data_IF_976641149163
#
_entry.id   IF_976641149163
#
_cell.length_a   1.000
_cell.length_b   1.000
_cell.length_c   1.000
_cell.angle_alpha   90.00
_cell.angle_beta   90.00
_cell.angle_gamma   90.00
#
_symmetry.space_group_name_H-M   'P 1'
#
loop_
_entity.id
_entity.type
_entity.pdbx_description
1 polymer ?
#
# COMPACT_ATOMS: atom_id res chain seq x y z
N UNK A 1 17.01 5.63 5.91
CA UNK A 1 17.08 4.67 5.51
C UNK A 1 17.94 4.15 4.00
N UNK A 2 17.83 5.33 3.38
CA UNK A 2 18.70 5.90 2.23
C UNK A 2 19.28 4.69 1.17
N UNK A 3 17.59 3.53 0.77
CA UNK A 3 18.09 2.55 0.26
C UNK A 3 18.38 2.92 -1.25
N UNK A 4 18.06 4.41 -1.98
CA UNK A 4 18.18 4.57 -3.19
C UNK A 4 16.79 3.69 -4.01
N UNK A 5 17.71 3.64 -5.64
CA UNK A 5 16.54 2.96 -6.23
C UNK A 5 16.80 1.50 -6.70
N UNK A 6 17.02 1.02 -5.55
CA UNK A 6 17.43 -0.65 -5.42
C UNK A 6 16.49 -1.66 -5.12
N UNK A 7 16.75 -2.38 -4.92
CA UNK A 7 15.67 -3.78 -4.74
C UNK A 7 15.34 -3.88 -3.37
N UNK A 8 16.69 -3.00 -2.09
CA UNK A 8 15.41 -3.26 -1.00
C UNK A 8 14.53 -1.88 -0.95
N UNK A 9 14.36 -1.01 -2.02
CA UNK A 9 13.11 0.06 -1.96
C UNK A 9 11.85 -0.84 -2.23
N UNK A 10 11.92 -1.79 -3.53
CA UNK A 10 11.03 -2.46 -3.99
C UNK A 10 10.67 -3.29 -2.96
N UNK A 11 11.39 -4.01 -2.13
CA UNK A 11 11.02 -4.79 -0.79
C UNK A 11 10.47 -4.22 0.14
N UNK A 12 10.81 -3.10 0.68
CA UNK A 12 9.86 -2.00 1.00
C UNK A 12 8.84 -1.82 0.85
N UNK A 13 8.88 -1.51 -0.20
CA UNK A 13 7.37 -1.06 -0.72
C UNK A 13 6.57 -2.28 -0.60
N UNK A 14 6.79 -3.24 -1.24
CA UNK A 14 6.47 -4.80 -1.17
C UNK A 14 5.85 -4.80 0.28
N UNK A 15 6.61 -4.79 1.58
CA UNK A 15 6.57 -5.41 2.76
C UNK A 15 4.53 -4.12 2.98
N UNK A 16 5.41 -2.66 2.82
CA UNK A 16 3.89 -1.65 3.26
C UNK A 16 3.08 -2.08 2.20
N UNK A 17 2.91 -2.33 1.48
CA UNK A 17 1.95 -2.41 0.17
C UNK A 17 0.97 -3.87 0.77
N UNK A 18 1.48 -5.08 1.22
CA UNK A 18 0.65 -6.22 1.34
C UNK A 18 0.22 -5.89 3.02
N UNK A 19 1.03 -5.31 3.53
CA UNK A 19 0.56 -5.11 5.03
C UNK A 19 -1.03 -4.38 5.01
N UNK A 20 -0.86 -3.61 3.99
CA UNK A 20 -2.02 -2.90 4.26
C UNK A 20 -3.59 -4.20 3.40
N UNK A 21 -2.71 -4.44 2.59
CA UNK A 21 -3.74 -5.41 1.47
C UNK A 21 -4.35 -6.47 2.41
N UNK A 22 -3.59 -7.25 3.33
CA UNK A 22 -3.65 -8.42 3.62
C UNK A 22 -4.78 -8.13 5.30
N UNK A 23 -4.51 -6.84 5.97
CA UNK A 23 -5.33 -6.58 6.91
C UNK A 23 -6.71 -6.02 6.32
N UNK A 24 -6.64 -5.61 5.26
CA UNK A 24 -8.10 -5.25 4.70
C UNK A 24 -8.76 -6.19 4.23
N UNK A 25 -8.15 -7.36 3.27
CA UNK A 25 -8.46 -8.83 3.05
C UNK A 25 -9.09 -9.96 4.65
N UNK A 26 -8.37 -9.70 5.52
CA UNK A 26 -8.79 -10.28 6.72
C UNK A 26 -10.00 -9.19 7.29
N UNK A 27 -10.16 -8.13 7.27
CA UNK A 27 -11.33 -7.37 8.01
C UNK A 27 -12.52 -7.68 7.19
N UNK A 28 -12.35 -7.62 5.61
CA UNK A 28 -13.49 -8.24 4.59
C UNK A 28 -14.14 -9.50 4.89
N UNK A 29 -13.21 -10.65 6.04
CA UNK A 29 -13.58 -12.32 5.29
C UNK A 29 -13.88 -12.18 7.05
N UNK A 30 -13.30 -11.50 8.14
CA UNK A 30 -14.13 -11.34 9.27
C UNK A 30 -14.81 -10.76 9.77
N UNK A 31 -15.08 -9.54 9.19
CA UNK A 31 -15.88 -8.37 9.48
C UNK A 31 -15.52 -7.38 11.00
N UNK A 32 -14.11 -8.00 11.49
CA UNK A 32 -13.69 -7.57 12.66
C UNK A 32 -12.63 -6.94 11.99
N UNK A 33 -12.48 -5.67 12.60
CA UNK A 33 -11.30 -4.70 12.56
C UNK A 33 -10.15 -4.95 13.64
N UNK A 34 -9.65 -6.27 13.62
CA UNK A 34 -8.30 -6.04 14.84
C UNK A 34 -7.49 -4.90 14.50
N UNK A 35 -8.19 -4.19 15.35
CA UNK A 35 -6.85 -3.18 15.62
C UNK A 35 -6.23 -3.33 17.19
N UNK A 36 -4.77 -3.78 16.83
CA UNK A 36 -4.01 -4.20 17.84
C UNK A 36 -3.89 -3.39 19.08
N UNK A 37 -3.26 -3.91 20.08
CA UNK A 37 -2.83 -3.00 21.40
C UNK A 37 -2.71 -1.92 20.83
N UNK A 38 -1.55 -1.22 20.20
CA UNK A 38 -0.96 -0.53 19.24
C UNK A 38 -1.78 0.27 18.11
N UNK A 39 -2.81 1.44 18.59
CA UNK A 39 -3.81 2.07 17.49
C UNK A 39 -3.02 1.95 15.77
N UNK A 40 -2.74 0.84 15.06
CA UNK A 40 -2.32 1.80 13.60
C UNK A 40 -1.89 3.12 13.27
N UNK A 41 -3.32 3.79 13.34
CA UNK A 41 -2.66 5.20 12.32
C UNK A 41 -2.36 6.53 13.31
N UNK A 42 -2.34 6.45 15.21
CA UNK A 42 -2.14 7.15 16.02
C UNK A 42 -0.78 7.09 16.34
N UNK A 43 -0.39 5.71 16.80
CA UNK A 43 0.88 5.16 17.31
C UNK A 43 1.54 5.01 16.45
N UNK A 44 1.19 4.25 14.77
CA UNK A 44 2.53 4.24 13.93
C UNK A 44 2.96 5.51 12.91
N UNK A 45 2.06 6.62 13.60
CA UNK A 45 2.65 7.69 12.55
C UNK A 45 3.79 8.46 13.84
N UNK A 46 3.07 8.51 15.36
CA UNK A 46 4.03 8.83 16.29
C UNK A 46 5.07 7.97 15.98
N UNK A 47 5.19 6.95 16.37
CA UNK A 47 5.98 5.97 15.98
C UNK A 47 7.32 6.27 15.06
N UNK A 48 6.96 6.72 13.82
CA UNK A 48 7.73 7.34 12.22
C UNK A 48 8.43 8.54 12.76
N UNK A 49 7.10 9.67 13.61
CA UNK A 49 8.10 10.87 13.96
C UNK A 49 9.14 10.69 14.54
N UNK A 50 9.20 10.10 16.05
CA UNK A 50 10.14 9.96 16.60
C UNK A 50 11.21 9.08 15.53
N UNK A 51 11.35 7.92 15.20
CA UNK A 51 12.28 7.71 13.87
C UNK A 51 12.82 8.42 13.22
N UNK A 52 11.91 9.78 12.67
CA UNK A 52 12.73 10.73 11.69
C UNK A 52 13.78 11.69 12.57
N UNK A 53 12.59 12.22 13.79
CA UNK A 53 13.41 12.80 14.84
C UNK A 53 14.74 12.46 15.04
N UNK A 54 14.91 11.09 15.78
CA UNK A 54 16.44 10.80 16.08
C UNK A 54 17.01 10.52 14.72
N UNK A 55 16.47 10.44 13.47
CA UNK A 55 17.27 9.99 12.64
C UNK A 55 17.79 11.50 11.80
N UNK A 56 17.14 12.71 12.04
CA UNK A 56 17.62 14.57 12.45
C UNK A 56 18.56 14.42 13.39
N UNK A 57 18.52 14.01 14.65
CA UNK A 57 19.33 14.17 15.11
C UNK A 57 20.72 13.73 15.48
N UNK A 58 20.96 12.55 14.97
CA UNK A 58 22.18 11.36 14.78
C UNK A 58 23.26 11.56 13.42
N UNK A 59 22.36 12.56 12.60
CA UNK A 59 23.34 12.64 11.39
C UNK A 59 22.61 12.85 10.12
N UNK A 60 21.30 12.34 10.16
CA UNK A 60 20.89 12.10 9.48
C UNK A 60 20.92 10.46 8.11
N UNK A 61 21.03 10.39 6.88
CA UNK A 61 20.29 9.61 6.03
C UNK A 61 21.53 8.58 6.63
N UNK A 62 22.84 8.69 6.63
CA UNK A 62 24.26 8.04 7.05
C UNK A 62 24.65 7.37 8.25
N UNK A 63 23.37 7.70 9.38
CA UNK A 63 22.83 6.71 10.52
C UNK A 63 23.22 5.66 10.06
N UNK A 64 21.83 5.38 9.09
CA UNK A 64 21.01 4.37 8.59
C UNK A 64 22.71 2.96 8.04
N UNK A 65 23.23 3.66 7.43
CA UNK A 65 24.09 2.62 6.75
C UNK A 65 25.28 2.08 8.33
N UNK A 66 25.42 2.51 9.54
CA UNK A 66 26.37 2.42 10.26
C UNK A 66 26.05 1.05 11.00
N UNK A 67 26.75 0.11 11.32
CA UNK A 67 26.57 -1.15 12.21
C UNK A 67 25.94 -0.91 13.58
N UNK A 68 24.87 -1.99 13.75
CA UNK A 68 23.89 -1.93 14.33
C UNK A 68 24.40 -2.13 15.89
N UNK A 69 25.52 -3.20 15.76
CA UNK A 69 26.15 -3.15 16.96
C UNK A 69 27.29 -2.50 17.99
N UNK A 70 28.04 -1.99 16.50
CA UNK A 70 28.99 -1.31 16.66
C UNK A 70 28.20 0.96 17.39
N UNK A 71 26.93 1.22 16.79
CA UNK A 71 26.45 1.95 17.43
C UNK A 71 25.58 1.72 18.39
N UNK A 72 25.00 0.76 18.96
CA UNK A 72 24.50 0.38 20.35
C UNK A 72 26.37 0.47 21.35
N UNK A 73 27.37 0.75 21.27
CA UNK A 73 28.41 0.18 22.28
C UNK A 73 28.91 -1.04 22.46
N UNK A 74 28.40 -2.10 21.73
CA UNK A 74 28.45 -3.24 21.83
C UNK A 74 29.55 -3.79 21.45
N UNK A 75 30.74 -4.25 22.29
CA UNK A 75 32.45 -4.93 21.43
C UNK A 75 32.06 -6.07 20.70
N UNK A 76 32.73 -6.26 19.87
CA UNK A 76 32.71 -7.72 19.22
C UNK A 76 33.20 -8.54 20.55
N UNK A 77 33.63 -7.84 21.36
CA UNK A 77 34.11 -9.51 22.47
C UNK A 77 33.15 -10.11 23.42
N UNK A 78 32.29 -8.78 23.32
CA UNK A 78 31.03 -9.35 24.26
C UNK A 78 30.05 -10.66 23.31
N UNK A 79 30.81 -10.66 22.04
CA UNK A 79 29.60 -11.04 20.85
C UNK A 79 30.23 -12.26 19.87
N UNK A 80 31.24 -12.89 20.71
CA UNK A 80 32.50 -13.31 19.94
C UNK A 80 31.87 -14.94 19.41
N UNK A 81 30.35 -15.22 19.77
CA UNK A 81 29.95 -15.95 18.83
C UNK A 81 28.71 -16.28 17.96
N UNK A 82 29.00 -14.90 17.15
CA UNK A 82 27.98 -14.32 16.26
C UNK A 82 29.23 -14.43 14.85
N UNK A 83 28.50 -14.81 13.80
CA UNK A 83 29.53 -14.32 12.30
C UNK A 83 29.78 -12.83 11.81
N UNK A 84 30.97 -12.96 11.38
CA UNK A 84 31.24 -11.28 10.77
C UNK A 84 30.29 -10.44 10.02
N UNK A 85 29.69 -11.01 9.22
CA UNK A 85 28.18 -10.26 8.47
C UNK A 85 27.19 -9.76 9.44
N UNK A 86 26.91 -10.46 10.19
CA UNK A 86 25.65 -10.18 11.23
C UNK A 86 26.22 -9.13 12.13
N UNK A 87 27.23 -9.16 12.75
CA UNK A 87 27.87 -7.91 13.41
C UNK A 87 27.97 -6.76 12.88
N UNK A 88 28.60 -6.66 11.23
CA UNK A 88 29.09 -5.37 10.56
C UNK A 88 27.68 -5.01 10.18
N UNK A 89 26.39 -5.82 10.08
CA UNK A 89 25.26 -5.47 9.78
C UNK A 89 24.72 -3.73 10.09
N UNK A 90 24.55 -3.23 8.60
CA UNK A 90 23.67 -2.26 8.81
C UNK A 90 22.29 -1.81 9.70
N UNK A 91 22.00 -0.65 9.99
CA UNK A 91 20.71 -0.32 10.63
C UNK A 91 19.57 -1.09 9.50
N UNK A 92 20.00 -0.18 7.93
CA UNK A 92 19.14 -0.60 6.71
C UNK A 92 18.63 -2.00 7.04
N UNK A 93 19.67 -2.95 6.66
CA UNK A 93 19.19 -4.17 6.40
C UNK A 93 18.57 -4.70 7.32
N UNK A 94 18.97 -4.51 8.77
CA UNK A 94 18.55 -5.06 9.97
C UNK A 94 17.09 -4.73 10.08
N UNK A 95 17.19 -3.43 9.45
CA UNK A 95 15.36 -3.02 9.49
C UNK A 95 14.64 -3.73 8.54
N UNK A 96 15.12 -4.03 7.96
CA UNK A 96 14.68 -4.68 6.57
C UNK A 96 14.44 -5.91 6.90
N UNK A 97 15.24 -6.71 7.86
CA UNK A 97 14.82 -8.22 7.85
C UNK A 97 14.62 -8.38 9.03
N UNK A 98 14.42 -7.25 10.16
CA UNK A 98 13.07 -7.19 10.91
C UNK A 98 11.36 -6.78 10.65
N UNK A 99 11.54 -5.61 9.91
CA UNK A 99 9.77 -5.49 9.49
C UNK A 99 9.73 -7.31 8.86
N UNK A 100 10.28 -7.92 7.56
CA UNK A 100 10.07 -9.11 6.94
C UNK A 100 9.97 -9.85 8.00
N UNK A 101 10.10 -10.01 9.06
CA UNK A 101 9.83 -11.48 10.48
C UNK A 101 8.22 -10.89 10.72
N UNK A 102 8.32 -9.45 11.16
CA UNK A 102 6.93 -9.09 11.58
C UNK A 102 6.19 -9.06 10.60
N UNK A 103 6.03 -8.64 9.46
CA UNK A 103 5.08 -9.15 8.23
C UNK A 103 4.79 -10.38 7.94
N UNK A 104 5.86 -11.18 8.33
CA UNK A 104 5.80 -12.67 8.26
C UNK A 104 4.78 -12.92 9.12
N UNK A 105 4.99 -12.92 10.31
CA UNK A 105 3.77 -12.60 11.36
C UNK A 105 2.54 -12.22 11.41
N UNK A 106 2.48 -11.16 10.90
CA UNK A 106 1.23 -10.35 10.43
C UNK A 106 0.24 -11.42 9.35
N UNK A 107 0.87 -11.58 8.42
CA UNK A 107 0.04 -12.17 7.26
C UNK A 107 -0.10 -13.56 7.75
N UNK A 108 0.60 -14.15 8.63
CA UNK A 108 -0.07 -15.98 9.17
C UNK A 108 -0.89 -15.91 10.16
N UNK A 109 -0.81 -14.55 10.82
CA UNK A 109 -1.93 -14.49 12.10
C UNK A 109 -3.11 -14.24 10.83
N UNK A 110 -3.25 -13.02 10.45
CA UNK A 110 -4.54 -12.65 9.50
C UNK A 110 -5.03 -13.82 8.89
N UNK A 111 -3.92 -14.73 8.17
CA UNK A 111 -4.90 -16.15 7.67
C UNK A 111 -5.21 -16.85 8.58
N UNK A 112 -4.52 -16.86 9.81
CA UNK A 112 -5.07 -18.06 10.67
C UNK A 112 -6.42 -17.79 11.14
N UNK A 113 -6.74 -16.47 11.34
CA UNK A 113 -7.70 -15.59 11.96
C UNK A 113 -8.91 -15.79 11.02
N UNK A 114 -8.68 -15.35 9.25
CA UNK A 114 -9.91 -15.97 8.45
C UNK A 114 -10.39 -16.93 8.54
N UNK A 115 -9.12 -18.14 8.25
CA UNK A 115 -9.63 -19.24 8.72
C UNK A 115 -10.41 -19.66 9.22
N UNK A 116 -10.29 -19.59 10.54
CA UNK A 116 -10.53 -19.68 11.57
C UNK A 116 -12.61 -19.38 11.86
N UNK A 117 -12.57 -18.27 11.50
CA UNK A 117 -13.86 -17.70 11.26
C UNK A 117 -15.20 -18.28 10.18
N UNK A 118 -13.99 -18.47 8.73
CA UNK A 118 -14.95 -19.43 7.89
C UNK A 118 -15.05 -20.62 8.30
N UNK A 119 -13.95 -21.66 9.41
CA UNK A 119 -14.74 -22.96 10.06
C UNK A 119 -15.44 -23.28 10.40
N UNK A 120 -15.87 -21.52 11.31
CA UNK A 120 -16.96 -21.85 12.80
C UNK A 120 -18.66 -21.65 11.85
N UNK A 121 -17.94 -20.81 11.02
CA UNK A 121 -19.12 -20.60 9.68
C UNK A 121 -19.52 -21.92 8.78
N UNK A 122 -18.71 -22.73 8.61
CA UNK A 122 -18.37 -23.89 7.76
C UNK A 122 -18.44 -23.19 5.81
N UNK A 123 -18.06 -22.54 5.94
CA UNK A 123 -17.87 -21.83 4.18
C UNK A 123 -16.70 -22.65 4.04
N UNK A 124 -16.54 -22.20 2.37
CA UNK A 124 -15.19 -22.81 1.46
C UNK A 124 -13.89 -21.96 1.92
N UNK A 125 -12.91 -22.50 2.27
CA UNK A 125 -11.78 -22.12 2.88
C UNK A 125 -10.85 -21.91 1.66
N UNK A 126 -10.95 -22.18 0.43
CA UNK A 126 -9.85 -21.59 -0.92
C UNK A 126 -10.71 -20.02 -1.15
N UNK A 127 -11.96 -20.41 -0.99
CA UNK A 127 -12.57 -18.42 -2.01
C UNK A 127 -11.85 -17.18 -1.47
N UNK A 128 -11.15 -17.12 -0.09
CA UNK A 128 -10.84 -16.33 0.54
C UNK A 128 -9.39 -16.11 -0.53
N UNK A 129 -8.44 -17.17 -0.40
CA UNK A 129 -7.29 -17.05 -1.51
C UNK A 129 -7.59 -16.34 -2.87
N UNK A 130 -8.86 -16.54 -3.70
CA UNK A 130 -8.86 -16.01 -4.61
C UNK A 130 -8.49 -14.30 -4.80
N UNK A 131 -9.02 -13.65 -3.56
CA UNK A 131 -9.06 -12.42 -3.19
C UNK A 131 -7.27 -11.95 -3.35
N UNK A 132 -6.49 -12.72 -2.83
CA UNK A 132 -4.80 -12.51 -3.12
C UNK A 132 -4.24 -12.51 -3.85
N UNK A 133 -4.55 -13.00 -5.06
CA UNK A 133 -4.31 -13.30 -6.30
C UNK A 133 -4.01 -11.56 -7.16
N UNK A 134 -5.17 -10.97 -7.57
CA UNK A 134 -4.68 -9.67 -8.05
C UNK A 134 -3.40 -8.95 -7.20
N UNK A 135 -3.30 -9.30 -5.89
CA UNK A 135 -1.90 -8.50 -5.31
C UNK A 135 -0.81 -9.42 -5.57
N UNK A 136 -0.55 -10.82 -6.07
CA UNK A 136 0.31 -11.74 -5.74
C UNK A 136 0.95 -11.41 -7.02
N UNK A 137 -0.11 -11.59 -7.89
CA UNK A 137 0.19 -11.42 -10.07
C UNK A 137 0.40 -10.15 -9.57
N UNK A 138 0.32 -9.00 -9.45
CA UNK A 138 1.20 -7.52 -9.50
C UNK A 138 2.18 -7.36 -9.20
N UNK A 139 2.52 -7.92 -7.99
CA UNK A 139 3.91 -8.08 -7.96
C UNK A 139 4.83 -9.14 -8.57
N UNK A 140 4.37 -10.08 -8.88
CA UNK A 140 5.11 -10.89 -9.79
C UNK A 140 5.27 -10.45 -10.99
N UNK A 141 4.58 -9.96 -11.32
CA UNK A 141 4.65 -9.09 -12.78
C UNK A 141 5.58 -7.45 -13.05
N UNK A 142 5.60 -7.02 -11.28
CA UNK A 142 6.53 -5.87 -11.42
C UNK A 142 7.76 -6.27 -11.30
N UNK A 143 8.69 -7.55 -10.64
CA UNK A 143 9.73 -7.86 -9.94
C UNK A 143 10.03 -8.79 -11.73
N UNK A 144 9.07 -9.31 -12.67
CA UNK A 144 9.21 -10.05 -13.89
C UNK A 144 9.97 -8.64 -14.79
N UNK A 145 9.19 -7.68 -14.58
CA UNK A 145 9.38 -6.53 -15.27
C UNK A 145 10.74 -5.92 -15.10
N UNK A 146 10.93 -5.44 -14.19
CA UNK A 146 12.44 -5.09 -13.17
C UNK A 146 13.37 -6.22 -13.54
N UNK A 147 13.00 -7.19 -14.01
CA UNK A 147 14.49 -8.47 -14.70
C UNK A 147 14.42 -7.96 -15.82
N UNK A 148 13.36 -8.09 -16.94
CA UNK A 148 13.34 -7.49 -18.13
C UNK A 148 14.14 -6.28 -18.28
N UNK A 149 13.58 -5.24 -17.30
CA UNK A 149 14.54 -4.06 -17.80
C UNK A 149 15.44 -3.45 -16.75
N UNK A 150 15.89 -4.39 -16.73
CA UNK A 150 17.29 -3.77 -15.08
C UNK A 150 17.44 -2.19 -15.69
N UNK A 151 17.50 -1.80 -16.83
CA UNK A 151 17.78 -0.05 -17.07
C UNK A 151 17.34 0.46 -15.92
N UNK A 152 16.05 0.33 -15.86
CA UNK A 152 15.25 1.22 -14.78
C UNK A 152 15.69 1.01 -13.19
N UNK A 153 16.27 0.30 -12.70
CA UNK A 153 17.10 0.64 -11.72
C UNK A 153 18.33 1.31 -11.81
N UNK A 154 18.93 0.89 -12.62
CA UNK A 154 20.91 1.28 -12.93
C UNK A 154 20.05 2.76 -13.30
N UNK A 155 19.55 3.11 -14.32
CA UNK A 155 19.31 4.43 -14.27
C UNK A 155 18.45 5.72 -13.81
N UNK A 156 17.48 4.75 -12.46
CA UNK A 156 16.94 5.80 -11.62
C UNK A 156 15.95 6.13 -12.22
N UNK A 157 15.35 4.87 -12.62
CA UNK A 157 13.98 5.26 -13.33
C UNK A 157 12.61 4.43 -12.80
N UNK A 158 12.90 3.95 -10.74
CA UNK A 158 11.98 3.47 -10.28
C UNK A 158 10.33 4.12 -9.91
N UNK A 159 10.54 5.15 -10.02
CA UNK A 159 9.55 6.03 -9.39
C UNK A 159 8.31 6.07 -10.08
N UNK A 160 7.93 6.08 -11.34
CA UNK A 160 6.77 5.89 -12.07
C UNK A 160 6.24 4.00 -12.11
N UNK A 161 7.49 3.37 -11.75
CA UNK A 161 6.71 2.04 -11.36
C UNK A 161 6.37 2.00 -9.89
N UNK A 162 7.12 2.62 -8.65
CA UNK A 162 6.68 3.12 -7.05
C UNK A 162 4.95 3.38 -6.91
N UNK A 163 4.96 4.67 -7.87
CA UNK A 163 3.21 5.24 -8.17
C UNK A 163 2.83 4.32 -8.90
N UNK A 164 2.80 3.14 -10.10
CA UNK A 164 2.04 2.65 -10.61
C UNK A 164 1.28 1.33 -9.26
N UNK A 165 2.56 0.93 -8.69
CA UNK A 165 1.97 -0.20 -8.16
C UNK A 165 1.25 0.28 -6.52
N UNK A 166 1.43 1.42 -5.82
CA UNK A 166 0.88 2.14 -4.88
C UNK A 166 -0.31 2.73 -5.52
N UNK A 167 -1.00 2.93 -6.29
CA UNK A 167 -2.28 3.48 -6.84
C UNK A 167 -2.63 2.20 -7.53
N UNK A 168 -2.66 1.25 -8.02
CA UNK A 168 -3.40 0.12 -8.24
C UNK A 168 -3.12 -0.44 -6.97
N UNK A 169 -2.63 -0.71 -6.01
CA UNK A 169 -2.83 -1.41 -4.80
C UNK A 169 -3.90 -0.48 -3.95
N UNK A 170 -3.86 1.53 -4.19
CA UNK A 170 -4.75 2.02 -2.90
C UNK A 170 -6.04 2.01 -3.76
N UNK A 171 -6.40 1.34 -5.54
CA UNK A 171 -7.67 1.00 -5.60
C UNK A 171 -8.50 -0.26 -5.42
N UNK A 172 -7.26 -1.27 -5.41
CA UNK A 172 -7.69 -2.30 -5.20
C UNK A 172 -8.43 -2.78 -3.96
N UNK A 173 -7.28 -2.06 -2.97
CA UNK A 173 -8.10 -2.00 -1.01
C UNK A 173 -9.05 -0.90 -1.01
N UNK A 174 -9.66 0.26 -1.89
CA UNK A 174 -10.50 0.95 -1.88
C UNK A 174 -11.62 0.14 -2.11
N UNK A 175 -11.52 -0.56 -3.19
CA UNK A 175 -12.91 -1.21 -3.31
C UNK A 175 -13.14 -2.37 -2.67
N UNK A 176 -12.36 -2.98 -2.19
CA UNK A 176 -12.18 -4.08 -0.69
C UNK A 176 -13.22 -3.64 0.27
N UNK A 177 -12.53 -2.11 0.72
CA UNK A 177 -13.12 -1.54 1.90
C UNK A 177 -14.74 -1.18 1.04
N UNK A 178 -14.98 -0.40 0.52
CA UNK A 178 -16.46 -0.13 -0.40
C UNK A 178 -17.22 -1.42 0.26
N UNK A 179 -16.63 -2.55 -0.78
CA UNK A 179 -17.39 -3.75 -0.78
C UNK A 179 -17.69 -4.22 0.39
N UNK A 180 -16.76 -3.74 1.84
CA UNK A 180 -16.94 -4.13 3.08
C UNK A 180 -18.24 -3.33 3.63
N UNK A 181 -18.26 -2.28 3.38
CA UNK A 181 -19.22 -1.13 3.69
C UNK A 181 -20.40 -1.46 3.17
N UNK A 182 -20.77 -1.31 1.82
CA UNK A 182 -21.95 -1.98 1.50
C UNK A 182 -22.58 -3.42 1.30
N UNK A 183 -21.30 -4.14 1.94
CA UNK A 183 -22.08 -5.26 2.10
C UNK A 183 -21.98 -6.04 1.14
N UNK A 184 -21.18 -5.66 -0.04
CA UNK A 184 -21.29 -6.51 -0.92
C UNK A 184 -20.42 -7.50 -1.43
N UNK A 185 -20.30 -8.50 -2.76
CA UNK A 185 -19.43 -9.49 -2.58
C UNK A 185 -17.97 -8.90 -2.68
N UNK A 186 -16.73 -10.22 -2.44
CA UNK A 186 -15.49 -9.37 -2.83
C UNK A 186 -15.00 -9.32 -4.18
N UNK A 187 -14.17 -7.69 -4.20
CA UNK A 187 -14.15 -7.59 -5.30
C UNK A 187 -12.98 -7.97 -6.44
N UNK A 188 -13.26 -9.33 -6.98
CA UNK A 188 -12.21 -9.69 -7.96
C UNK A 188 -11.68 -9.27 -9.05
N UNK A 189 -12.85 -9.01 -9.79
CA UNK A 189 -12.51 -8.46 -11.59
C UNK A 189 -11.84 -7.45 -11.59
N UNK A 190 -12.33 -6.33 -11.17
CA UNK A 190 -11.96 -5.01 -11.78
C UNK A 190 -10.05 -4.40 -11.02
N UNK A 191 -9.72 -5.42 -9.87
CA UNK A 191 -8.42 -5.56 -9.08
C UNK A 191 -7.59 -6.37 -10.08
N UNK A 192 -7.77 -7.64 -10.92
CA UNK A 192 -7.68 -8.49 -11.31
C UNK A 192 -7.19 -7.75 -12.98
N UNK A 193 -8.20 -7.04 -13.60
CA UNK A 193 -8.20 -6.54 -14.92
C UNK A 193 -7.19 -4.92 -14.64
N UNK A 194 -6.92 -4.52 -13.33
CA UNK A 194 -5.77 -3.54 -13.69
C UNK A 194 -4.51 -4.13 -13.83
N UNK A 195 -4.42 -5.06 -13.27
CA UNK A 195 -2.71 -5.73 -14.03
C UNK A 195 -2.63 -6.38 -15.54
N UNK A 196 -3.32 -5.58 -16.08
CA UNK A 196 -3.73 -6.50 -17.75
C UNK A 196 -2.52 -5.31 -18.15
N UNK A 197 -2.42 -4.19 -17.95
CA UNK A 197 -1.29 -3.41 -18.81
C UNK A 197 0.36 -3.51 -18.43
N UNK A 198 0.13 -3.67 -17.02
CA UNK A 198 1.69 -4.47 -16.49
C UNK A 198 2.00 -5.60 -17.51
N UNK A 199 0.95 -6.58 -17.10
CA UNK A 199 1.09 -7.45 -17.77
C UNK A 199 1.59 -7.42 -19.49
N UNK A 200 1.00 -7.00 -20.09
CA UNK A 200 1.46 -6.03 -21.40
C UNK A 200 2.98 -5.54 -21.69
N UNK A 201 3.38 -5.31 -20.62
CA UNK A 201 4.30 -4.38 -20.99
C UNK A 201 5.47 -5.84 -20.24
N UNK A 202 5.42 -6.50 -19.42
CA UNK A 202 6.20 -7.82 -19.37
C UNK A 202 6.33 -8.36 -20.33
N UNK A 203 4.97 -9.22 -21.41
CA UNK A 203 5.32 -9.52 -22.74
C UNK A 203 5.76 -8.63 -23.78
N UNK A 204 5.79 -7.56 -24.12
CA UNK A 204 6.04 -6.98 -24.80
C UNK A 204 7.89 -6.41 -24.84
N UNK A 205 8.35 -6.37 -23.23
CA UNK A 205 9.31 -6.57 -22.94
C UNK A 205 10.33 -8.11 -23.50
N UNK A 206 9.84 -9.18 -23.28
CA UNK A 206 10.30 -10.02 -23.10
C UNK A 206 10.12 -10.82 -24.56
N UNK A 207 9.17 -10.55 -25.42
CA UNK A 207 9.57 -10.58 -27.05
C UNK A 207 10.27 -9.80 -28.00
N UNK A 208 10.97 -8.50 -26.88
CA UNK A 208 11.44 -7.69 -27.45
C UNK A 208 10.98 -6.30 -28.35
N UNK A 209 9.40 -6.02 -28.22
CA UNK A 209 8.43 -5.24 -28.85
C UNK A 209 8.60 -4.07 -28.05
N UNK A 210 8.97 -3.81 -26.79
CA UNK A 210 9.49 -2.88 -26.11
C UNK A 210 10.13 -1.57 -26.86
N UNK A 211 11.26 -1.97 -27.71
CA UNK A 211 12.19 -1.16 -28.07
C UNK A 211 13.10 -0.60 -27.10
N UNK A 212 13.47 0.43 -27.08
CA UNK A 212 14.18 1.08 -26.11
C UNK A 212 13.87 1.75 -24.92
N UNK A 213 14.74 1.93 -24.11
CA UNK A 213 14.42 1.95 -22.28
C UNK A 213 13.42 3.09 -22.19
N UNK A 214 13.54 4.46 -23.12
CA UNK A 214 12.71 5.33 -23.03
C UNK A 214 11.44 5.24 -23.43
N UNK A 215 11.21 4.00 -24.55
CA UNK A 215 9.61 3.28 -24.11
C UNK A 215 9.19 2.85 -23.36
N UNK A 216 10.25 1.68 -22.76
CA UNK A 216 9.68 1.13 -20.86
C UNK A 216 9.67 2.61 -20.12
N UNK A 217 10.26 3.36 -19.98
CA UNK A 217 10.17 4.61 -18.78
C UNK A 217 8.75 5.08 -19.31
N UNK A 218 8.32 5.35 -20.02
CA UNK A 218 7.40 6.55 -20.97
C UNK A 218 6.49 5.51 -20.68
N UNK A 219 5.95 4.26 -21.17
CA UNK A 219 5.44 3.31 -21.11
C UNK A 219 4.33 3.16 -19.75
N UNK A 220 5.85 3.20 -18.19
CA UNK A 220 5.10 3.33 -17.38
C UNK A 220 4.69 4.69 -16.94
N UNK A 221 5.01 5.76 -17.52
CA UNK A 221 4.30 7.24 -16.89
C UNK A 221 2.85 7.12 -17.61
N UNK A 222 2.52 6.53 -18.82
CA UNK A 222 1.79 6.56 -19.39
C UNK A 222 0.69 5.84 -18.75
N UNK A 223 1.33 4.31 -17.83
CA UNK A 223 0.22 3.51 -17.12
C UNK A 223 -0.01 4.92 -16.12
N UNK A 224 1.08 5.21 -14.64
CA UNK A 224 0.74 6.38 -13.65
C UNK A 224 -0.47 6.88 -14.27
N UNK A 225 -0.42 7.71 -15.44
CA UNK A 225 -0.99 8.93 -15.75
C UNK A 225 -2.67 8.22 -15.54
N UNK A 226 -2.90 7.12 -16.57
CA UNK A 226 -4.32 6.36 -16.66
C UNK A 226 -4.95 6.03 -15.58
N UNK A 227 -3.74 5.00 -14.90
CA UNK A 227 -4.14 5.46 -13.05
C UNK A 227 -4.59 6.09 -11.97
N UNK A 228 -4.05 7.35 -12.48
CA UNK A 228 -4.23 8.54 -11.90
C UNK A 228 -5.96 8.91 -12.18
N UNK A 229 -5.81 9.01 -13.77
CA UNK A 229 -7.90 9.22 -13.94
C UNK A 229 -8.83 8.16 -13.28
N UNK A 230 -8.46 6.94 -13.38
CA UNK A 230 -9.47 5.80 -12.79
C UNK A 230 -9.33 6.48 -11.30
N UNK A 231 -8.31 5.98 -10.64
CA UNK A 231 -8.38 6.50 -9.36
C UNK A 231 -9.01 7.66 -9.04
N UNK A 232 -9.00 8.58 -9.53
CA UNK A 232 -10.12 9.86 -9.47
C UNK A 232 -11.46 9.81 -9.53
N UNK A 233 -11.59 9.11 -10.51
CA UNK A 233 -13.07 8.43 -10.98
C UNK A 233 -13.39 7.63 -10.04
N UNK A 234 -12.99 7.10 -9.32
CA UNK A 234 -13.54 5.84 -8.43
C UNK A 234 -13.56 6.61 -7.26
N UNK A 235 -12.90 7.52 -6.65
CA UNK A 235 -12.45 8.42 -5.52
C UNK A 235 -13.93 9.16 -5.53
N UNK A 236 -14.25 10.29 -6.99
CA UNK A 236 -15.01 10.91 -7.06
C UNK A 236 -16.60 10.33 -7.19
N UNK A 237 -16.61 8.95 -7.72
CA UNK A 237 -18.00 7.92 -7.45
C UNK A 237 -18.08 7.50 -6.16
N UNK A 238 -17.38 7.54 -5.50
CA UNK A 238 -17.53 7.15 -3.56
C UNK A 238 -17.95 8.14 -2.93
N UNK A 239 -17.13 9.43 -3.44
CA UNK A 239 -17.99 10.47 -2.73
C UNK A 239 -18.91 11.02 -3.25
N UNK A 240 -19.45 11.20 -4.16
CA UNK A 240 -20.73 11.74 -4.79
C UNK A 240 -21.87 10.75 -4.77
N UNK A 241 -21.35 9.34 -4.26
CA UNK A 241 -22.23 8.18 -4.06
C UNK A 241 -22.92 7.97 -2.22
N UNK A 242 -21.93 8.30 -1.59
CA UNK A 242 -21.92 8.72 -0.11
C UNK A 242 -22.97 10.40 -0.05
N UNK A 243 -22.33 11.25 -0.41
CA UNK A 243 -23.07 12.61 -0.44
C UNK A 243 -24.57 12.47 -0.85
N UNK A 244 -24.75 11.71 -1.84
CA UNK A 244 -26.30 11.36 -2.39
C UNK A 244 -26.84 11.06 -1.54
N UNK A 245 -26.47 9.68 -1.49
CA UNK A 245 -27.59 8.49 0.11
C UNK A 245 -27.35 9.67 1.29
N UNK A 246 -26.77 9.79 1.77
CA UNK A 246 -26.57 10.79 3.11
C UNK A 246 -27.34 12.02 3.25
N UNK A 247 -27.72 12.17 1.72
CA UNK A 247 -28.16 13.89 1.46
C UNK A 247 -27.23 15.14 1.91
N UNK A 248 -25.80 15.01 2.32
CA UNK A 248 -25.14 15.87 2.55
C UNK A 248 -23.91 16.59 1.72
N UNK A 249 -23.71 17.78 1.72
CA UNK A 249 -22.00 17.96 0.55
C UNK A 249 -20.93 17.49 1.53
N UNK A 250 -20.32 17.69 0.89
CA UNK A 250 -18.67 16.57 1.37
C UNK A 250 -17.82 18.06 2.11
N UNK A 251 -18.19 19.15 1.32
CA UNK A 251 -16.85 20.47 1.68
C UNK A 251 -17.81 21.71 2.20
N UNK A 252 -19.62 21.49 2.11
CA UNK A 252 -20.44 22.61 2.89
C UNK A 252 -21.00 22.03 3.59
N UNK A 253 -21.61 22.70 4.73
CA UNK A 253 -22.92 22.28 5.71
C UNK A 253 -24.14 22.31 4.73
N UNK A 254 -25.14 21.47 4.92
CA UNK A 254 -26.25 21.29 3.92
C UNK A 254 -26.82 22.43 5.51
N UNK A 255 -27.46 22.85 5.07
CA UNK A 255 -28.49 23.92 6.05
C UNK A 255 -29.94 23.61 5.82
N UNK A 256 -30.93 22.77 6.31
CA UNK A 256 -31.71 22.29 6.33
C UNK A 256 -33.39 23.43 6.13
N UNK A 257 -33.73 23.47 4.91
CA UNK A 257 -34.40 24.31 3.95
C UNK A 257 -35.44 24.71 5.58
N UNK A 258 -36.13 26.41 6.16
CA UNK A 258 -36.82 26.08 7.02
C UNK A 258 -37.17 27.05 6.23
N UNK A 259 -38.79 27.09 5.83
CA UNK A 259 -40.01 27.95 4.95
C UNK A 259 -40.16 29.41 5.62
N UNK A 260 -39.75 29.32 6.87
CA UNK A 260 -39.70 30.56 7.68
C UNK A 260 -39.02 31.56 7.66
N UNK A 261 -37.80 30.86 7.04
CA UNK A 261 -36.26 32.17 6.79
C UNK A 261 -35.99 32.60 5.26
N UNK A 262 -37.23 31.99 4.48
CA UNK A 262 -37.74 32.34 2.93
C UNK A 262 -38.64 33.47 2.70
N UNK A 263 -39.91 32.77 3.86
CA UNK A 263 -40.89 34.23 3.88
C UNK A 263 -40.55 35.36 4.70
N UNK A 264 -39.46 35.81 5.68
CA UNK A 264 -38.97 36.77 5.91
C UNK A 264 -37.84 37.69 5.39
N UNK A 265 -37.17 36.62 4.04
CA UNK A 265 -36.79 36.52 3.33
C UNK A 265 -36.99 37.62 1.79
N UNK A 266 -38.25 36.64 1.28
CA UNK A 266 -38.96 37.29 0.28
C UNK A 266 -39.53 38.54 0.68
N UNK A 267 -40.43 38.85 1.93
CA UNK A 267 -41.03 40.11 2.16
C UNK A 267 -39.79 41.08 2.52
N UNK A 268 -38.73 40.65 2.84
CA UNK A 268 -37.32 41.76 3.26
C UNK A 268 -37.04 42.24 1.05
N UNK A 269 -36.98 41.17 0.51
CA UNK A 269 -37.15 41.91 -1.21
C UNK A 269 -38.10 42.18 -1.70
N UNK A 270 -39.46 42.42 -1.19
CA UNK A 270 -40.39 43.16 -1.63
C UNK A 270 -40.69 44.52 -1.42
N UNK A 271 -39.94 45.09 -0.22
CA UNK A 271 -39.93 46.72 -0.23
C UNK A 271 -38.44 47.37 -0.57
#
# INVERSE_FOLDING_TARGET
MNFGQSWSTALTLFGCLLTFYIQTWEEHHTKTLYLGLVSGPVEGVLSLCVVFLVTAVKGGGHFWEQSVFRTLGIGREMLGWMPDEVYEMPWNKSFLVYGGIILGGSVTMSIHNVLQVRRAKSLSLLYPFLGLTPFLLNWLLAVLYLQLNPSILTHHHLLPLIFTLGLQNSLAVGLIITSHLTSSPFPHGLPLLLNAPLAAGVLASWYGVQGTEDCAVASLWWLFGALVGIYAGFVADVVVSICDYLDIWCLSIKHPWVEEAEVVAAEKKGK
#
